data_IF_711888248244
#
_entry.id   IF_711888248244
#
_cell.length_a   1.000
_cell.length_b   1.000
_cell.length_c   1.000
_cell.angle_alpha   90.00
_cell.angle_beta   90.00
_cell.angle_gamma   90.00
#
_symmetry.space_group_name_H-M   'P 1'
#
loop_
_entity.id
_entity.type
_entity.pdbx_description
1 polymer ?
#
# COMPACT_ATOMS: atom_id res chain seq x y z
N UNK A 1 0.49 3.33 17.85
CA UNK A 1 0.85 3.91 16.58
C UNK A 1 2.07 3.69 16.34
N UNK A 2 2.48 2.38 15.66
CA UNK A 2 4.08 2.18 15.30
C UNK A 2 4.65 3.14 14.13
N UNK A 3 5.62 4.02 14.31
CA UNK A 3 6.05 4.86 13.54
C UNK A 3 6.85 4.19 12.45
N UNK A 4 7.05 2.69 12.51
CA UNK A 4 8.31 1.76 11.72
C UNK A 4 7.24 1.08 10.86
N UNK A 5 6.20 0.90 11.10
CA UNK A 5 5.08 -0.21 10.43
C UNK A 5 4.67 1.26 9.48
N UNK A 6 4.44 2.56 9.70
CA UNK A 6 4.16 3.13 9.05
C UNK A 6 4.90 3.70 7.83
N UNK A 7 6.07 3.87 8.12
CA UNK A 7 7.38 4.46 7.19
C UNK A 7 8.02 3.00 6.35
N UNK A 8 7.40 1.10 7.06
CA UNK A 8 8.07 0.64 5.92
C UNK A 8 6.42 0.53 5.15
N UNK A 9 5.47 0.70 5.24
CA UNK A 9 4.35 0.18 4.09
C UNK A 9 4.29 1.67 3.38
N UNK A 10 4.62 2.97 2.98
CA UNK A 10 5.09 3.87 2.81
C UNK A 10 6.10 3.65 1.90
N UNK A 11 7.21 3.19 2.85
CA UNK A 11 8.24 3.00 1.66
C UNK A 11 7.73 1.53 0.45
N UNK A 12 6.99 0.67 0.94
CA UNK A 12 7.03 -0.54 0.35
C UNK A 12 5.80 0.13 -0.78
N UNK A 13 4.51 0.97 -0.93
CA UNK A 13 4.12 1.45 -1.45
C UNK A 13 4.67 2.04 -2.25
N UNK A 14 5.59 3.22 -2.04
CA UNK A 14 6.49 3.88 -3.20
C UNK A 14 7.04 3.26 -4.05
N UNK A 15 7.75 1.80 -3.37
CA UNK A 15 8.64 1.02 -4.13
C UNK A 15 7.60 0.05 -5.04
N UNK A 16 6.45 -0.25 -4.92
CA UNK A 16 5.77 -1.53 -5.53
C UNK A 16 4.47 -0.56 -6.14
N UNK A 17 4.66 0.56 -5.54
CA UNK A 17 3.37 1.20 -6.69
C UNK A 17 2.95 1.65 -7.42
N UNK A 18 4.54 3.39 -7.23
CA UNK A 18 5.01 4.10 -8.47
C UNK A 18 5.36 3.70 -9.54
N UNK A 19 6.14 2.14 -9.71
CA UNK A 19 6.31 1.75 -10.77
C UNK A 19 4.84 0.80 -11.45
N UNK A 20 4.26 0.94 -11.29
CA UNK A 20 2.59 0.32 -11.86
C UNK A 20 2.64 1.79 -12.83
N UNK A 21 2.80 1.39 -14.25
CA UNK A 21 2.01 2.07 -14.74
C UNK A 21 0.58 3.03 -14.74
N UNK A 22 0.31 4.05 -15.28
CA UNK A 22 -1.10 4.57 -15.16
C UNK A 22 -2.15 3.39 -15.31
N UNK A 23 -2.96 3.27 -13.92
CA UNK A 23 -4.05 2.22 -14.24
C UNK A 23 -4.67 2.00 -15.29
N UNK A 24 -4.63 1.24 -16.50
CA UNK A 24 -5.25 1.18 -17.40
C UNK A 24 -6.87 1.15 -16.76
N UNK A 25 -7.53 2.49 -17.06
CA UNK A 25 -8.51 2.62 -16.52
C UNK A 25 -9.89 1.78 -16.31
N UNK A 26 -9.58 0.62 -16.67
CA UNK A 26 -10.90 -0.41 -16.74
C UNK A 26 -11.15 -1.39 -16.02
N UNK A 27 -10.14 -2.04 -15.45
CA UNK A 27 -10.58 -3.36 -14.36
C UNK A 27 -10.33 -2.78 -12.83
N UNK A 28 -11.71 -3.22 -13.14
CA UNK A 28 -11.85 -4.28 -11.01
C UNK A 28 -10.60 -4.81 -10.34
N UNK A 29 -9.83 -4.41 -9.84
CA UNK A 29 -8.80 -5.32 -10.03
C UNK A 29 -8.48 -5.52 -8.52
N UNK A 30 -8.38 -6.64 -8.32
CA UNK A 30 -8.28 -6.99 -6.77
C UNK A 30 -6.30 -6.54 -6.57
N UNK A 31 -6.19 -6.06 -7.04
CA UNK A 31 -4.78 -5.72 -6.90
C UNK A 31 -4.49 -5.10 -5.23
N UNK A 32 -5.27 -3.57 -4.65
CA UNK A 32 -5.01 -3.09 -3.30
C UNK A 32 -5.42 -5.17 -2.01
N UNK A 33 -5.86 -5.53 -2.19
CA UNK A 33 -5.84 -7.14 -1.87
C UNK A 33 -4.72 -7.48 -1.72
N UNK A 34 -4.75 -7.53 -2.76
CA UNK A 34 -2.77 -8.69 -3.07
C UNK A 34 -1.81 -7.66 -2.63
N UNK A 35 -1.92 -6.08 -3.03
CA UNK A 35 -0.93 -5.51 -2.45
C UNK A 35 -0.46 -5.45 -1.09
N UNK A 36 -1.70 -5.35 0.52
CA UNK A 36 -2.01 -5.99 1.00
C UNK A 36 -1.66 -7.53 1.40
N UNK A 37 -1.83 -8.32 1.08
CA UNK A 37 -1.17 -9.23 1.15
C UNK A 37 0.33 -9.40 1.49
N UNK A 38 0.77 -8.91 0.23
CA UNK A 38 2.18 -9.09 -0.21
C UNK A 38 2.84 -7.96 1.05
N UNK A 39 2.61 -6.77 1.39
CA UNK A 39 2.88 -5.83 1.85
C UNK A 39 3.18 -6.54 3.70
N UNK A 40 2.26 -7.33 4.23
CA UNK A 40 1.71 -8.22 4.97
C UNK A 40 2.59 -9.20 5.31
N UNK A 41 3.59 -10.00 4.21
CA UNK A 41 4.14 -10.90 3.81
C UNK A 41 5.36 -10.18 4.14
N UNK A 42 5.96 -9.04 3.32
CA UNK A 42 6.96 -8.35 3.61
C UNK A 42 7.54 -7.73 4.80
N UNK A 43 5.87 -7.24 5.79
CA UNK A 43 6.34 -6.74 6.79
C UNK A 43 7.15 -7.42 7.74
N UNK A 44 6.36 -9.10 8.36
CA UNK A 44 6.47 -10.13 8.43
C UNK A 44 7.94 -10.23 8.69
N UNK A 45 8.70 -10.50 7.52
CA UNK A 45 10.12 -10.90 6.86
C UNK A 45 10.98 -9.58 7.52
N UNK A 46 10.52 -8.58 7.59
CA UNK A 46 11.46 -7.05 8.36
C UNK A 46 10.77 -7.68 9.75
N UNK A 47 10.41 -8.50 10.46
CA UNK A 47 9.92 -8.66 11.67
C UNK A 47 8.92 -7.60 12.63
N UNK A 48 7.81 -6.86 11.68
CA UNK A 48 6.96 -6.41 11.80
C UNK A 48 5.31 -6.76 11.74
N UNK A 49 4.91 -7.34 13.18
CA UNK A 49 3.72 -8.11 12.77
C UNK A 49 2.49 -6.95 12.57
N UNK A 50 1.44 -7.88 11.47
CA UNK A 50 0.09 -7.32 10.66
C UNK A 50 -0.73 -6.97 12.24
N UNK A 51 -0.20 -7.44 13.60
CA UNK A 51 -0.88 -5.76 14.33
C UNK A 51 -0.41 -5.02 15.13
N UNK A 52 0.73 -4.74 14.62
CA UNK A 52 1.46 -3.61 14.83
C UNK A 52 1.44 -2.38 13.37
N UNK A 53 1.17 -3.02 12.28
CA UNK A 53 0.77 -2.63 10.97
C UNK A 53 -0.62 -1.70 11.31
N UNK A 54 -1.78 -2.45 11.79
CA UNK A 54 -3.18 -2.65 12.15
C UNK A 54 -3.09 -1.37 13.17
N UNK A 55 -2.82 -1.49 14.14
CA UNK A 55 -2.47 -0.45 14.88
C UNK A 55 -1.30 1.07 14.47
N UNK A 56 -0.89 0.45 13.60
CA UNK A 56 -0.43 2.15 12.95
C UNK A 56 -1.19 2.72 11.95
N UNK A 57 -1.68 2.01 11.14
CA UNK A 57 -1.93 2.58 9.73
C UNK A 57 -3.94 2.34 10.12
N UNK A 58 -3.88 0.80 10.20
CA UNK A 58 -5.45 0.46 10.12
C UNK A 58 -5.50 -0.74 9.54
N UNK A 59 -6.40 -0.82 8.56
CA UNK A 59 -6.76 -1.60 7.57
C UNK A 59 -6.12 -1.48 6.62
N UNK A 60 -5.39 -2.38 6.03
CA UNK A 60 -3.96 -2.21 4.79
C UNK A 60 -4.40 -2.31 3.73
N UNK A 61 -5.30 -3.11 3.15
CA UNK A 61 -6.65 -2.87 2.18
C UNK A 61 -6.78 -1.19 1.97
N UNK A 62 -7.34 -0.38 2.67
CA UNK A 62 -8.15 0.29 3.30
C UNK A 62 -6.89 1.43 2.58
N UNK A 63 -5.28 1.58 3.01
CA UNK A 63 -4.69 2.21 3.29
C UNK A 63 -4.12 2.38 1.60
N UNK A 64 -3.76 0.76 1.31
CA UNK A 64 -3.38 0.68 -0.45
C UNK A 64 -4.45 0.74 -1.28
N UNK A 65 -5.42 0.91 -1.34
CA UNK A 65 -6.71 1.65 -1.76
C UNK A 65 -6.30 3.22 -2.07
N UNK A 66 -6.13 4.12 -1.15
CA UNK A 66 -6.15 5.46 -0.28
C UNK A 66 -4.40 6.10 -1.01
N UNK A 67 -3.52 4.87 -0.93
CA UNK A 67 -2.54 4.75 -1.77
C UNK A 67 -2.41 5.22 -3.33
N UNK A 68 -3.21 4.29 -3.87
CA UNK A 68 -3.36 4.00 -5.12
C UNK A 68 -4.34 4.54 -5.68
N UNK A 69 -4.84 5.66 -4.48
CA UNK A 69 -6.24 6.65 -5.73
C UNK A 69 -5.61 7.98 -5.98
N UNK A 70 -4.47 8.41 -4.84
CA UNK A 70 -3.61 9.21 -4.32
C UNK A 70 -2.34 9.29 -5.73
N UNK A 71 -1.71 8.21 -6.18
CA UNK A 71 -1.02 8.49 -7.07
C UNK A 71 -1.75 8.83 -9.01
N UNK A 72 -3.14 8.32 -8.56
CA UNK A 72 -3.54 8.23 -9.60
C UNK A 72 -4.34 9.81 -10.21
N UNK A 73 -4.81 9.78 -9.21
CA UNK A 73 -4.79 11.81 -8.87
C UNK A 73 -3.54 12.79 -9.56
N UNK A 74 -2.21 12.38 -9.06
CA UNK A 74 -1.49 13.44 -8.89
C UNK A 74 -1.12 13.00 -10.34
N UNK A 75 -1.05 11.84 -11.06
CA UNK A 75 -0.98 11.79 -12.56
C UNK A 75 -2.03 12.49 -13.69
N UNK A 76 -3.17 12.80 -13.49
CA UNK A 76 -4.17 13.00 -13.61
C UNK A 76 -3.93 14.81 -13.81
N UNK A 77 -3.20 15.16 -12.60
CA UNK A 77 -2.97 17.15 -12.84
C UNK A 77 -1.95 17.20 -13.46
N UNK A 78 -1.30 16.91 -14.40
CA UNK A 78 -0.16 16.75 -15.26
C UNK A 78 0.01 16.59 -16.71
#
# INVERSE_FOLDING_TARGET
MSQRAIDFVNNWIDANVDTAKPADMEHHDKRPQRLAERCSADAQAAGISETEINDGLGDLEVCMIAAIDRIALAKSDQ
#
